data_IF_994533210671
#
_entry.id   IF_994533210671
#
_cell.length_a   1.000
_cell.length_b   1.000
_cell.length_c   1.000
_cell.angle_alpha   90.00
_cell.angle_beta   90.00
_cell.angle_gamma   90.00
#
_symmetry.space_group_name_H-M   'P 1'
#
loop_
_entity.id
_entity.type
_entity.pdbx_description
1 polymer ?
#
# COMPACT_ATOMS: atom_id res chain seq x y z
N UNK A 1 2.96 -2.40 3.77
CA UNK A 1 3.31 -2.55 2.54
C UNK A 1 4.15 -3.38 1.88
N UNK A 2 5.62 -2.33 2.40
CA UNK A 2 6.57 -2.79 1.25
C UNK A 2 6.82 -4.28 2.07
N UNK A 3 7.17 -4.63 3.49
CA UNK A 3 7.31 -5.65 3.97
C UNK A 3 6.92 -6.88 3.36
N UNK A 4 5.74 -7.11 3.17
CA UNK A 4 4.42 -7.82 2.63
C UNK A 4 4.73 -8.26 1.09
N UNK A 5 5.45 -7.30 0.63
CA UNK A 5 5.83 -7.50 -0.83
C UNK A 5 7.08 -7.89 -1.21
N UNK A 6 8.07 -7.69 -0.09
CA UNK A 6 9.37 -8.27 0.11
C UNK A 6 9.10 -9.78 0.56
N UNK A 7 8.31 -10.51 1.31
CA UNK A 7 8.01 -11.36 1.99
C UNK A 7 7.60 -12.34 0.77
N UNK A 8 6.62 -11.71 -0.33
CA UNK A 8 6.22 -12.35 -1.25
C UNK A 8 7.32 -12.72 -2.87
N UNK A 9 8.70 -13.05 -1.94
CA UNK A 9 9.22 -13.07 -3.00
C UNK A 9 10.00 -11.99 -3.52
N UNK A 10 10.24 -10.76 -3.08
CA UNK A 10 9.62 -9.58 -4.34
C UNK A 10 11.47 -9.19 -4.82
N UNK A 11 12.34 -9.84 -5.24
CA UNK A 11 13.45 -9.66 -5.34
C UNK A 11 13.45 -8.38 -7.01
N UNK A 12 12.24 -8.11 -7.03
CA UNK A 12 12.01 -6.99 -7.91
C UNK A 12 10.77 -6.27 -7.48
N UNK A 13 10.99 -5.42 -6.92
CA UNK A 13 10.14 -4.26 -6.13
C UNK A 13 9.52 -3.25 -6.66
N UNK A 14 8.90 -2.49 -7.14
CA UNK A 14 8.85 -0.76 -7.44
C UNK A 14 7.75 0.04 -6.05
N UNK A 15 8.00 0.74 -5.86
CA UNK A 15 6.93 1.43 -4.82
C UNK A 15 6.48 2.83 -6.02
N UNK A 16 5.45 3.02 -6.08
CA UNK A 16 4.85 4.03 -6.88
C UNK A 16 4.05 5.20 -5.85
N UNK A 17 4.40 6.25 -5.69
CA UNK A 17 3.84 7.71 -5.16
C UNK A 17 2.98 8.37 -6.31
N UNK A 18 1.97 8.77 -5.56
CA UNK A 18 0.94 9.39 -6.85
C UNK A 18 -0.02 10.91 -5.59
N UNK A 19 -0.06 11.69 -5.86
CA UNK A 19 -0.86 12.58 -5.35
C UNK A 19 -1.88 13.36 -6.42
N UNK A 20 -3.20 13.75 -5.52
CA UNK A 20 -4.48 14.50 -5.94
C UNK A 20 -5.20 14.35 -5.19
N UNK A 21 -5.80 16.11 -5.03
CA UNK A 21 -6.92 16.12 -4.00
C UNK A 21 -6.91 16.17 -2.91
N UNK A 22 -6.10 16.42 -2.17
CA UNK A 22 -5.08 16.33 -0.64
C UNK A 22 -5.75 14.47 -0.37
N UNK A 23 -5.05 13.95 -1.01
CA UNK A 23 -4.61 12.29 -1.11
C UNK A 23 -3.62 12.18 -1.98
N UNK A 24 -3.37 11.23 -1.04
CA UNK A 24 -1.65 10.23 -1.42
C UNK A 24 -2.08 8.88 -1.54
N UNK A 25 -1.46 7.85 -2.91
CA UNK A 25 -1.89 6.97 -3.45
C UNK A 25 -0.29 6.44 -2.87
N UNK A 26 -0.01 5.56 -2.39
CA UNK A 26 1.28 4.51 -2.13
C UNK A 26 0.80 3.40 -3.10
N UNK A 27 1.99 2.63 -3.53
CA UNK A 27 1.67 1.54 -4.27
C UNK A 27 2.64 0.39 -3.83
N UNK A 28 2.86 -0.64 -3.67
CA UNK A 28 4.10 -1.18 -3.78
C UNK A 28 3.58 -2.73 -4.66
N UNK A 29 4.29 -2.86 -5.69
CA UNK A 29 4.37 -4.02 -6.74
C UNK A 29 5.41 -5.15 -7.07
N UNK A 30 5.41 -6.51 -6.48
CA UNK A 30 6.12 -7.20 -6.56
C UNK A 30 6.13 -7.99 -8.38
N UNK A 31 6.79 -7.76 -8.83
CA UNK A 31 6.67 -8.40 -10.18
C UNK A 31 6.97 -9.51 -10.36
N UNK A 32 6.70 -10.51 -9.52
CA UNK A 32 6.77 -11.90 -9.76
C UNK A 32 5.72 -12.31 -10.08
N UNK A 33 5.82 -13.20 -11.37
CA UNK A 33 4.66 -13.85 -12.19
C UNK A 33 4.20 -15.52 -11.78
N UNK A 34 4.70 -15.73 -10.80
CA UNK A 34 4.93 -17.64 -10.73
C UNK A 34 3.98 -17.40 -9.39
N UNK A 35 3.19 -18.01 -9.40
CA UNK A 35 2.35 -18.61 -8.78
C UNK A 35 2.62 -18.99 -7.30
N UNK A 36 1.91 -17.81 -6.64
CA UNK A 36 2.25 -17.39 -5.39
C UNK A 36 0.43 -17.51 -4.64
N UNK A 37 0.65 -18.68 -3.71
CA UNK A 37 -0.84 -19.06 -2.97
C UNK A 37 -0.80 -17.58 -2.13
N UNK A 38 0.09 -16.94 -2.05
CA UNK A 38 -0.31 -15.78 -1.08
C UNK A 38 0.09 -14.04 -1.62
N UNK A 39 -0.84 -13.98 -2.77
CA UNK A 39 -1.40 -12.82 -3.30
C UNK A 39 -2.40 -12.29 -1.54
N UNK A 40 -1.79 -12.10 -0.87
CA UNK A 40 -2.29 -12.02 0.24
C UNK A 40 -3.07 -10.34 0.27
N UNK A 41 -4.22 -10.30 1.15
CA UNK A 41 -4.82 -9.03 1.78
C UNK A 41 -4.17 -8.08 1.94
N UNK A 42 -4.38 -6.57 1.82
CA UNK A 42 -3.44 -5.58 2.78
C UNK A 42 -3.04 -6.15 4.33
N UNK A 43 -1.77 -5.89 4.71
CA UNK A 43 -1.73 -6.28 6.07
C UNK A 43 -2.42 -5.20 6.66
N UNK A 44 -3.97 -5.88 7.35
CA UNK A 44 -4.34 -5.35 8.53
C UNK A 44 -4.01 -4.24 9.81
N UNK A 45 -2.37 -4.24 9.37
CA UNK A 45 -1.97 -3.15 10.32
C UNK A 45 -2.14 -1.92 9.37
N UNK A 46 -2.20 -1.34 8.22
CA UNK A 46 -2.39 -0.53 7.18
C UNK A 46 -3.69 -0.46 7.12
N UNK A 47 -5.07 -1.22 6.98
CA UNK A 47 -6.31 -0.74 7.02
C UNK A 47 -6.70 -0.18 8.52
N UNK A 48 -6.14 0.17 9.56
CA UNK A 48 -6.56 0.57 10.77
C UNK A 48 -6.00 1.87 10.87
N UNK A 49 -4.99 2.40 9.94
CA UNK A 49 -4.14 3.72 10.32
C UNK A 49 -5.62 4.99 9.92
N UNK A 50 -5.42 5.78 10.71
CA UNK A 50 -6.64 7.07 10.64
C UNK A 50 -6.32 7.88 9.84
N UNK A 51 -4.95 7.54 9.20
CA UNK A 51 -4.75 8.42 7.27
C UNK A 51 -5.18 7.65 6.09
N UNK A 52 -6.22 6.32 6.31
CA UNK A 52 -5.91 5.34 4.96
C UNK A 52 -7.38 5.24 5.05
N UNK A 53 -7.68 6.33 3.87
CA UNK A 53 -9.06 6.41 3.56
C UNK A 53 -9.70 4.75 2.69
N UNK A 54 -8.58 4.23 2.34
CA UNK A 54 -9.26 3.02 1.49
C UNK A 54 -7.77 1.95 1.52
N UNK A 55 -7.63 0.77 1.26
CA UNK A 55 -6.37 0.17 0.96
C UNK A 55 -6.99 -1.48 0.01
N UNK A 56 -5.87 -1.49 -0.71
CA UNK A 56 -6.51 -3.14 -1.20
C UNK A 56 -5.31 -3.89 -2.01
N UNK A 57 -5.56 -5.13 -2.50
CA UNK A 57 -4.98 -5.65 -3.42
C UNK A 57 -4.80 -6.09 -4.34
N UNK A 58 -3.92 -6.57 -5.43
CA UNK A 58 -4.83 -7.05 -6.52
C UNK A 58 -3.66 -7.58 -7.30
N UNK A 59 -3.95 -8.33 -7.92
CA UNK A 59 -3.15 -9.23 -8.90
C UNK A 59 -3.24 -9.33 -10.40
N UNK A 60 -2.48 -8.95 -11.39
CA UNK A 60 -2.24 -9.76 -12.58
C UNK A 60 -1.16 -10.08 -13.13
N UNK A 61 -0.96 -9.85 -14.43
CA UNK A 61 0.16 -10.70 -15.30
C UNK A 61 1.35 -10.23 -14.84
N UNK A 62 1.55 -8.82 -15.00
CA UNK A 62 2.97 -8.33 -14.22
C UNK A 62 3.13 -8.23 -12.63
N UNK A 63 2.58 -8.70 -11.90
CA UNK A 63 2.45 -9.96 -10.78
C UNK A 63 1.10 -9.09 -9.31
N UNK A 64 1.56 -8.46 -8.17
CA UNK A 64 0.84 -8.61 -7.31
C UNK A 64 1.32 -7.42 -6.78
N UNK A 65 0.12 -6.28 -6.75
CA UNK A 65 -0.06 -5.27 -6.05
C UNK A 65 -0.67 -5.06 -4.90
N UNK A 66 0.10 -4.05 -3.85
CA UNK A 66 -0.81 -3.71 -3.03
C UNK A 66 -0.97 -2.09 -2.96
N UNK A 67 -1.82 -1.59 -2.43
CA UNK A 67 -2.38 -0.20 -2.61
C UNK A 67 -2.95 0.58 -0.98
N UNK A 68 -2.79 1.89 -0.87
CA UNK A 68 -3.06 2.47 -0.04
C UNK A 68 -3.61 3.87 -0.35
N UNK A 69 -4.52 4.77 -0.27
CA UNK A 69 -5.15 5.90 -0.63
C UNK A 69 -5.12 6.42 1.24
N UNK A 70 -4.16 7.99 1.45
CA UNK A 70 -4.03 7.92 2.82
C UNK A 70 -4.79 9.81 2.16
N UNK A 71 -5.24 10.11 3.37
CA UNK A 71 -5.55 11.52 3.74
C UNK A 71 -4.14 12.11 3.81
N UNK A 72 -4.27 13.22 3.17
CA UNK A 72 -2.65 14.48 2.92
C UNK A 72 -3.15 15.18 3.93
N UNK A 73 -4.15 15.95 4.46
CA UNK A 73 -4.52 16.91 5.12
C UNK A 73 -4.01 16.92 6.61
N UNK A 74 -3.17 17.83 6.85
CA UNK A 74 -2.74 17.96 7.85
C UNK A 74 -2.94 17.19 9.20
N UNK A 75 -3.01 16.57 10.01
CA UNK A 75 -3.86 16.49 11.27
C UNK A 75 -3.92 18.15 11.95
N UNK A 76 -5.01 18.20 12.51
CA UNK A 76 -4.73 19.68 13.23
C UNK A 76 -3.72 19.14 14.59
N UNK A 77 -2.73 20.12 14.69
CA UNK A 77 -2.52 20.22 15.77
C UNK A 77 -2.79 20.42 17.09
N UNK A 78 -3.15 19.21 17.97
CA UNK A 78 -3.43 19.54 19.00
C UNK A 78 -2.68 20.51 20.19
N UNK A 79 -3.60 21.67 20.31
CA UNK A 79 -2.93 22.38 21.47
C UNK A 79 -2.80 22.02 22.30
N UNK A 80 -1.69 21.51 22.89
CA UNK A 80 -1.33 21.73 24.22
C UNK A 80 -1.62 22.70 25.16
N UNK A 81 -3.24 22.19 25.66
CA UNK A 81 -3.46 23.12 27.13
C UNK A 81 -2.40 23.33 27.93
#
# INVERSE_FOLDING_TARGET
MVHTAVAAGGKRLSVHLADQDDKILVMALNHQTREQDAAGAVPAGVAVLRTVDACGAHTDHDGHAWWALLDARPAPKKRLA
#
